data_IF_028050987736
#
_entry.id   IF_028050987736
#
_cell.length_a   1.000
_cell.length_b   1.000
_cell.length_c   1.000
_cell.angle_alpha   90.00
_cell.angle_beta   90.00
_cell.angle_gamma   90.00
#
_symmetry.space_group_name_H-M   'P 1'
#
loop_
_entity.id
_entity.type
_entity.pdbx_description
1 polymer ?
#
# COMPACT_ATOMS: atom_id res chain seq x y z
N UNK A 1 35.17 8.28 -70.28
CA UNK A 1 33.72 8.90 -71.26
C UNK A 1 32.93 7.30 -70.84
N UNK A 2 31.53 7.02 -70.41
CA UNK A 2 30.97 8.08 -70.56
C UNK A 2 29.89 7.85 -68.84
N UNK A 3 29.61 9.26 -68.11
CA UNK A 3 28.10 9.77 -67.87
C UNK A 3 27.37 8.77 -66.88
N UNK A 4 27.72 9.49 -65.63
CA UNK A 4 27.10 9.02 -64.50
C UNK A 4 25.42 10.03 -64.52
N UNK A 5 24.59 10.08 -65.11
CA UNK A 5 23.30 10.64 -64.81
C UNK A 5 22.75 10.69 -63.18
N UNK A 6 22.99 11.86 -62.71
CA UNK A 6 22.13 11.86 -61.22
C UNK A 6 20.63 12.17 -61.65
N UNK A 7 20.08 11.22 -61.37
CA UNK A 7 18.57 11.36 -61.19
C UNK A 7 18.25 12.44 -60.13
N UNK A 8 18.09 13.61 -60.64
CA UNK A 8 17.42 14.64 -59.04
C UNK A 8 15.91 14.78 -59.68
N UNK A 9 15.10 13.84 -58.58
CA UNK A 9 13.61 13.81 -58.65
C UNK A 9 12.97 14.88 -57.96
N UNK A 10 12.81 15.98 -58.83
CA UNK A 10 11.79 17.44 -58.21
C UNK A 10 10.48 16.91 -58.05
N UNK A 11 10.16 17.07 -57.06
CA UNK A 11 8.81 16.46 -56.50
C UNK A 11 7.76 17.76 -56.71
N UNK A 12 6.88 17.19 -57.81
CA UNK A 12 5.83 17.61 -58.24
C UNK A 12 5.10 17.51 -57.57
N UNK A 13 3.39 18.34 -57.43
CA UNK A 13 2.30 18.26 -56.65
C UNK A 13 2.00 17.01 -56.36
N UNK A 14 1.17 16.14 -55.44
CA UNK A 14 0.85 15.21 -55.72
C UNK A 14 -0.76 14.88 -56.48
N UNK A 15 -0.84 13.89 -56.96
CA UNK A 15 -2.13 13.66 -57.52
C UNK A 15 -3.08 13.85 -56.73
N UNK A 16 -3.89 13.97 -56.85
CA UNK A 16 -4.69 13.90 -55.86
C UNK A 16 -5.34 12.59 -55.61
N UNK A 17 -5.22 11.38 -56.58
CA UNK A 17 -5.60 10.00 -55.91
C UNK A 17 -4.30 9.74 -55.03
N UNK A 18 -3.04 9.90 -55.27
CA UNK A 18 -1.95 9.84 -54.42
C UNK A 18 -1.84 10.52 -53.45
N UNK A 19 -2.64 11.49 -52.80
CA UNK A 19 -2.96 12.08 -51.28
C UNK A 19 -4.30 11.37 -50.78
N UNK A 20 -5.24 10.88 -51.49
CA UNK A 20 -6.08 10.30 -51.08
C UNK A 20 -5.51 8.82 -50.20
N UNK A 21 -4.29 7.87 -51.27
CA UNK A 21 -3.97 6.43 -50.80
C UNK A 21 -3.40 6.97 -49.77
N UNK A 22 -2.45 7.87 -49.94
CA UNK A 22 -1.99 8.39 -48.85
C UNK A 22 -2.03 8.43 -47.25
N UNK A 23 -3.33 9.41 -47.52
CA UNK A 23 -4.21 9.62 -45.99
C UNK A 23 -4.43 8.75 -45.66
N UNK A 24 -5.51 7.69 -46.51
CA UNK A 24 -5.98 6.41 -45.98
C UNK A 24 -4.94 5.41 -45.71
N UNK A 25 -3.75 5.65 -46.09
CA UNK A 25 -2.82 4.48 -45.25
C UNK A 25 -2.54 4.97 -43.81
N UNK A 26 -2.45 6.14 -44.02
CA UNK A 26 -1.65 6.98 -42.44
C UNK A 26 -2.67 6.92 -41.16
N UNK A 27 -4.32 7.08 -41.68
CA UNK A 27 -5.17 7.11 -40.93
C UNK A 27 -5.53 5.29 -40.52
N UNK A 28 -5.52 4.36 -41.52
CA UNK A 28 -5.78 3.21 -41.21
C UNK A 28 -4.45 2.67 -40.22
N UNK A 29 -2.88 2.74 -40.67
CA UNK A 29 -1.87 2.10 -40.06
C UNK A 29 -2.34 3.18 -38.57
N UNK A 30 -2.20 4.73 -38.51
CA UNK A 30 -2.57 5.24 -37.04
C UNK A 30 -4.05 4.72 -35.96
N UNK A 31 -4.84 4.26 -36.99
CA UNK A 31 -5.77 3.81 -35.83
C UNK A 31 -5.44 2.20 -35.30
N UNK A 32 -4.59 1.41 -36.35
CA UNK A 32 -4.61 0.47 -35.90
C UNK A 32 -3.36 0.32 -34.95
N UNK A 33 -2.18 0.86 -35.09
CA UNK A 33 -1.36 1.74 -33.98
C UNK A 33 -2.13 2.00 -32.87
N UNK A 34 -3.07 2.72 -32.58
CA UNK A 34 -3.63 3.19 -31.48
C UNK A 34 -4.12 2.26 -31.17
N UNK A 35 -5.13 1.51 -31.50
CA UNK A 35 -6.12 0.58 -31.08
C UNK A 35 -5.07 -0.33 -30.17
N UNK A 36 -4.05 -1.43 -31.18
CA UNK A 36 -2.70 -1.79 -30.02
C UNK A 36 -1.91 -1.81 -29.21
N UNK A 37 -1.39 -0.01 -28.82
CA UNK A 37 -1.47 0.49 -27.31
C UNK A 37 -1.98 0.52 -26.67
N UNK A 38 -3.41 0.95 -26.82
CA UNK A 38 -4.51 1.54 -25.61
C UNK A 38 -4.46 -0.55 -25.08
N UNK A 39 -4.81 -1.47 -26.20
CA UNK A 39 -4.94 -2.50 -25.56
C UNK A 39 -3.70 -3.77 -24.95
N UNK A 40 -2.67 -3.07 -25.64
CA UNK A 40 -1.65 -3.58 -24.92
C UNK A 40 -1.22 -2.72 -23.38
N UNK A 41 -1.71 -1.40 -23.22
CA UNK A 41 -1.76 -0.75 -21.95
C UNK A 41 -2.83 -1.82 -21.07
N UNK A 42 -3.95 -1.92 -21.57
CA UNK A 42 -4.76 -2.25 -20.79
C UNK A 42 -4.70 -4.12 -20.28
N UNK A 43 -3.58 -4.88 -21.18
CA UNK A 43 -3.38 -6.05 -20.87
C UNK A 43 -2.91 -5.77 -19.89
N UNK A 44 -1.57 -5.36 -20.14
CA UNK A 44 -0.40 -4.97 -18.63
C UNK A 44 -0.78 -4.39 -17.54
N UNK A 45 -2.13 -3.49 -17.57
CA UNK A 45 -2.53 -3.33 -16.21
C UNK A 45 -3.64 -4.58 -15.55
N UNK A 46 -4.27 -5.63 -16.83
CA UNK A 46 -4.64 -6.92 -16.12
C UNK A 46 -3.51 -7.66 -15.58
N UNK A 47 -2.31 -7.79 -16.00
CA UNK A 47 -1.34 -8.84 -15.21
C UNK A 47 -0.74 -8.76 -13.89
N UNK A 48 -1.07 -7.40 -13.53
CA UNK A 48 -0.81 -7.00 -12.21
C UNK A 48 -0.78 -7.66 -11.28
N UNK A 49 0.37 -8.65 -10.39
CA UNK A 49 0.34 -9.22 -9.60
C UNK A 49 -0.64 -8.46 -8.53
N UNK A 50 -1.81 -9.65 -8.09
CA UNK A 50 -2.43 -8.60 -6.64
C UNK A 50 -1.91 -8.95 -5.57
N UNK A 51 -1.68 -8.58 -4.62
CA UNK A 51 -1.22 -9.05 -2.80
C UNK A 51 -2.38 -8.45 -2.18
N UNK A 52 -1.94 -9.31 -1.25
CA UNK A 52 -3.36 -8.95 0.42
C UNK A 52 -2.84 -7.73 1.26
N UNK A 53 -4.21 -6.69 1.42
CA UNK A 53 -3.64 -5.36 2.13
C UNK A 53 -4.81 -5.49 3.48
N UNK A 54 -4.22 -4.86 4.42
CA UNK A 54 -5.42 -4.03 5.01
C UNK A 54 -5.99 -3.06 4.60
N UNK A 55 -7.62 -3.01 4.89
CA UNK A 55 -8.28 -1.79 4.70
C UNK A 55 -8.25 -1.07 6.18
N UNK A 56 -7.21 -0.01 6.77
CA UNK A 56 -7.75 0.67 7.88
C UNK A 56 -9.26 1.14 8.32
N UNK A 57 -10.19 1.39 7.14
CA UNK A 57 -11.20 2.37 7.46
C UNK A 57 -12.24 0.73 7.95
N UNK A 58 -11.81 -0.41 7.54
CA UNK A 58 -12.77 -1.66 7.65
C UNK A 58 -12.33 -1.99 9.16
N UNK A 59 -11.30 -2.15 9.04
CA UNK A 59 -10.57 -2.91 10.41
C UNK A 59 -11.16 -2.60 11.31
N UNK A 60 -11.85 -3.47 12.64
CA UNK A 60 -12.22 -4.30 13.56
C UNK A 60 -11.63 -3.62 14.56
N UNK A 61 -10.29 -4.68 14.78
CA UNK A 61 -9.26 -4.73 15.62
C UNK A 61 -9.78 -5.90 16.37
N UNK A 62 -10.08 -6.59 15.46
CA UNK A 62 -10.43 -8.10 16.29
C UNK A 62 -9.96 -8.99 16.36
N UNK A 63 -8.32 -8.78 16.52
CA UNK A 63 -6.81 -9.90 16.76
C UNK A 63 -6.96 -10.95 16.01
N UNK A 64 -7.89 -11.39 14.95
CA UNK A 64 -7.17 -12.64 14.08
C UNK A 64 -6.53 -12.46 13.35
N UNK A 65 -5.87 -11.34 12.77
CA UNK A 65 -4.46 -11.15 12.26
C UNK A 65 -3.32 -11.71 13.17
N UNK A 66 -3.52 -11.70 14.22
CA UNK A 66 -2.76 -12.33 14.94
C UNK A 66 -2.35 -13.98 15.05
N UNK A 67 -3.70 -14.65 14.99
CA UNK A 67 -3.95 -16.28 15.33
C UNK A 67 -4.31 -16.52 13.70
N UNK A 68 -4.84 -16.03 12.96
CA UNK A 68 -4.87 -17.03 11.68
C UNK A 68 -3.80 -16.45 10.59
N UNK A 69 -3.03 -15.54 10.75
CA UNK A 69 -1.80 -15.79 10.08
C UNK A 69 -1.28 -17.51 10.41
N UNK A 70 -0.57 -17.89 8.73
CA UNK A 70 0.12 -19.12 8.59
C UNK A 70 1.66 -19.18 8.93
N UNK A 71 1.89 -17.55 9.27
CA UNK A 71 3.34 -17.61 10.08
C UNK A 71 3.32 -17.91 11.43
N UNK A 72 4.21 -18.48 11.83
CA UNK A 72 4.54 -18.26 13.50
C UNK A 72 4.16 -16.80 14.38
N UNK A 73 5.28 -15.72 13.64
CA UNK A 73 4.88 -14.47 14.13
C UNK A 73 3.93 -13.57 13.04
N UNK A 74 2.92 -13.49 12.96
CA UNK A 74 2.28 -12.69 11.72
C UNK A 74 2.76 -11.88 10.80
N UNK A 75 2.75 -12.12 9.44
CA UNK A 75 2.95 -10.86 8.71
C UNK A 75 2.30 -9.76 8.70
N UNK A 76 1.26 -9.47 9.40
CA UNK A 76 0.69 -8.24 9.78
C UNK A 76 1.11 -7.76 10.80
N UNK A 77 1.49 -6.39 10.73
CA UNK A 77 2.47 -5.57 11.68
C UNK A 77 1.86 -4.08 12.04
N UNK A 78 1.71 -4.08 13.25
CA UNK A 78 1.58 -2.35 13.69
C UNK A 78 2.52 -0.88 12.67
N UNK A 79 1.39 -0.13 12.06
CA UNK A 79 2.46 0.95 11.41
C UNK A 79 1.90 2.27 12.03
N UNK A 80 3.12 3.11 12.25
CA UNK A 80 2.48 4.34 12.97
C UNK A 80 2.86 5.28 11.60
N UNK A 81 1.63 6.51 11.56
CA UNK A 81 1.64 7.10 10.54
C UNK A 81 1.96 8.44 11.77
N UNK A 82 3.63 8.86 12.00
CA UNK A 82 4.32 9.52 12.55
C UNK A 82 3.63 10.87 12.12
N UNK A 83 3.32 11.68 10.73
CA UNK A 83 2.08 12.47 10.42
C UNK A 83 1.10 12.65 11.19
N UNK A 84 0.55 12.09 11.48
CA UNK A 84 -0.96 11.88 12.03
C UNK A 84 -0.80 12.05 13.68
N UNK A 85 0.84 11.43 14.16
CA UNK A 85 0.36 11.66 15.69
C UNK A 85 0.73 12.38 16.46
N UNK A 86 -0.26 12.52 17.33
CA UNK A 86 -0.14 13.54 18.39
C UNK A 86 0.65 13.43 19.39
N UNK A 87 1.83 12.55 19.37
CA UNK A 87 3.02 12.38 20.35
C UNK A 87 2.62 12.69 21.85
N UNK A 88 1.57 12.28 22.48
CA UNK A 88 1.03 12.40 23.98
C UNK A 88 1.77 11.55 24.65
N UNK A 89 2.22 12.31 25.64
CA UNK A 89 2.27 11.52 27.02
C UNK A 89 1.42 10.58 27.63
N UNK A 90 0.05 10.81 27.59
CA UNK A 90 -1.21 10.14 27.86
C UNK A 90 -1.23 9.30 26.36
N UNK A 91 -0.59 8.40 25.65
CA UNK A 91 -0.84 7.56 24.50
C UNK A 91 -1.90 6.49 24.71
N UNK A 92 -3.25 6.08 24.54
CA UNK A 92 -4.02 5.32 24.29
C UNK A 92 -3.71 3.75 23.79
N UNK A 93 -3.00 3.99 22.88
CA UNK A 93 -2.46 3.06 22.38
C UNK A 93 -1.49 2.31 22.89
N UNK A 94 -0.47 3.45 23.83
CA UNK A 94 0.73 2.17 24.38
C UNK A 94 0.17 2.41 25.49
N UNK A 95 -0.76 2.59 26.76
CA UNK A 95 -0.86 2.35 28.06
C UNK A 95 -2.61 1.60 27.87
N UNK A 96 -2.42 0.87 28.98
CA UNK A 96 -4.24 0.39 28.95
C UNK A 96 -5.08 1.25 29.79
N UNK A 97 -6.17 0.93 29.92
CA UNK A 97 -6.93 1.65 30.40
C UNK A 97 -6.84 1.81 31.95
N UNK A 98 -6.84 3.26 32.82
CA UNK A 98 -6.70 3.25 34.56
C UNK A 98 -5.58 2.84 34.93
N UNK A 99 -4.61 3.45 33.82
CA UNK A 99 -2.95 3.55 34.67
C UNK A 99 -3.10 4.65 35.50
N UNK A 100 -2.67 4.31 36.70
CA UNK A 100 -2.09 5.23 37.72
C UNK A 100 -0.47 6.09 37.76
N UNK A 101 0.12 5.48 37.20
CA UNK A 101 1.31 5.79 36.72
C UNK A 101 1.93 5.85 35.78
N UNK A 102 2.38 7.24 34.73
CA UNK A 102 2.74 7.08 33.66
C UNK A 102 3.85 6.31 33.24
N UNK A 103 4.45 5.66 33.55
CA UNK A 103 5.74 4.61 33.69
C UNK A 103 5.71 3.57 32.26
N UNK A 104 7.26 2.89 32.15
CA UNK A 104 7.41 1.88 31.30
C UNK A 104 7.09 0.42 31.66
N UNK A 105 6.24 0.53 33.37
CA UNK A 105 5.90 -0.93 33.60
C UNK A 105 5.13 -2.02 32.63
N UNK A 106 5.04 -3.08 32.90
CA UNK A 106 5.63 -3.96 32.05
C UNK A 106 3.51 -4.18 31.88
N UNK A 107 3.25 -4.47 33.19
CA UNK A 107 1.27 -4.06 33.76
C UNK A 107 0.57 -2.53 33.08
N UNK A 108 1.54 -1.82 32.84
CA UNK A 108 0.76 -0.37 32.46
C UNK A 108 1.18 -0.18 30.89
N UNK A 109 1.10 -1.28 29.77
CA UNK A 109 1.82 -1.57 28.76
C UNK A 109 0.39 -2.18 27.79
N UNK A 110 -0.28 -1.53 26.56
CA UNK A 110 -1.27 -2.04 25.98
C UNK A 110 -1.01 -2.90 24.77
N UNK A 111 0.08 -3.38 24.62
CA UNK A 111 1.07 -4.14 23.75
C UNK A 111 1.58 -5.48 24.95
N UNK A 112 0.89 -6.55 24.33
CA UNK A 112 1.30 -7.60 25.16
C UNK A 112 3.08 -8.38 24.82
N UNK A 113 3.31 -7.92 24.07
CA UNK A 113 4.84 -8.56 23.34
C UNK A 113 5.62 -7.15 23.59
N UNK A 114 5.38 -6.09 24.48
CA UNK A 114 6.34 -5.11 24.35
C UNK A 114 6.63 -4.56 23.09
N UNK A 115 6.01 -5.18 21.85
CA UNK A 115 6.71 -4.17 20.98
C UNK A 115 6.66 -2.77 20.11
N UNK A 116 5.98 -1.86 21.29
CA UNK A 116 5.72 -0.58 21.42
C UNK A 116 7.01 0.28 22.18
N UNK A 117 8.20 0.79 21.65
CA UNK A 117 8.82 1.52 22.33
C UNK A 117 8.57 3.14 22.93
N UNK A 118 8.83 3.83 24.10
CA UNK A 118 8.58 5.38 24.44
C UNK A 118 9.66 5.63 24.18
N UNK A 119 9.72 7.22 23.57
CA UNK A 119 11.17 7.69 23.83
C UNK A 119 10.73 9.13 24.28
N UNK A 120 11.25 9.68 25.29
CA UNK A 120 10.91 11.40 25.56
C UNK A 120 11.43 12.47 24.24
N UNK A 121 10.92 13.66 24.30
CA UNK A 121 11.07 14.45 22.96
C UNK A 121 11.33 15.48 23.97
N UNK A 122 10.33 16.34 24.22
CA UNK A 122 10.09 17.66 24.61
C UNK A 122 8.85 17.22 25.59
N UNK A 123 8.65 18.32 26.65
CA UNK A 123 7.02 18.29 27.32
C UNK A 123 5.79 18.87 26.39
N UNK A 124 4.90 18.62 26.19
CA UNK A 124 4.46 17.23 26.57
C UNK A 124 4.82 15.92 25.60
N UNK A 125 5.27 15.99 24.95
CA UNK A 125 5.81 15.25 23.69
C UNK A 125 6.86 13.73 24.27
N UNK A 126 6.00 12.64 23.49
CA UNK A 126 6.64 11.62 23.48
C UNK A 126 6.91 10.67 21.93
N UNK A 127 7.86 10.16 21.50
CA UNK A 127 8.01 9.16 20.37
C UNK A 127 7.66 8.05 21.08
N UNK A 128 6.99 7.34 19.80
CA UNK A 128 6.94 5.72 19.75
C UNK A 128 6.92 5.55 18.46
N UNK A 129 7.99 4.42 18.57
CA UNK A 129 8.48 3.61 17.34
C UNK A 129 8.00 1.90 17.71
N UNK A 130 7.45 1.26 16.74
CA UNK A 130 7.15 -0.08 16.74
C UNK A 130 8.21 -0.75 16.25
N UNK A 131 8.89 -1.92 17.01
CA UNK A 131 9.48 -3.24 17.27
C UNK A 131 9.11 -4.05 16.64
N UNK A 132 9.03 -4.32 15.03
CA UNK A 132 8.44 -5.16 14.36
C UNK A 132 8.81 -6.82 14.20
N UNK A 133 10.19 -7.26 15.38
CA UNK A 133 10.17 -7.98 15.55
C UNK A 133 9.96 -8.80 16.75
N UNK A 134 9.07 -8.27 17.60
CA UNK A 134 8.24 -8.38 18.37
C UNK A 134 6.50 -8.07 18.23
N UNK A 135 6.63 -7.42 17.11
CA UNK A 135 4.94 -6.70 16.97
C UNK A 135 4.39 -8.49 16.37
N UNK A 136 3.20 -8.68 16.86
CA UNK A 136 2.56 -9.87 16.20
C UNK A 136 1.13 -9.58 15.54
N UNK A 137 0.84 -8.43 15.10
CA UNK A 137 -0.01 -7.72 14.72
C UNK A 137 -1.78 -8.47 15.80
N UNK A 138 -1.84 -7.95 16.79
CA UNK A 138 -2.89 -8.16 17.60
C UNK A 138 -3.99 -6.91 17.80
N UNK A 139 -3.66 -5.66 17.05
CA UNK A 139 -4.74 -4.76 16.93
C UNK A 139 -4.91 -4.06 18.34
N UNK A 140 -4.55 -4.27 19.42
CA UNK A 140 -4.83 -3.78 20.99
C UNK A 140 -4.50 -2.29 20.94
N UNK A 141 -3.15 -2.01 20.70
CA UNK A 141 -2.74 -0.90 19.92
C UNK A 141 -3.30 -0.01 19.28
N UNK A 142 -3.88 -0.62 18.09
CA UNK A 142 -4.50 0.08 17.27
C UNK A 142 -5.85 0.68 17.52
N UNK A 143 -6.22 -0.11 18.62
CA UNK A 143 -7.78 0.20 19.19
C UNK A 143 -7.82 1.24 19.80
N UNK A 144 -6.96 1.19 21.11
CA UNK A 144 -6.69 2.42 22.19
C UNK A 144 -6.37 3.65 21.43
N UNK A 145 -5.25 3.62 20.45
CA UNK A 145 -4.67 5.08 19.48
C UNK A 145 -6.74 5.78 18.72
N UNK A 146 -7.18 4.66 17.93
CA UNK A 146 -8.39 4.82 17.75
C UNK A 146 -9.32 5.47 18.83
N UNK A 147 -9.30 4.48 19.91
CA UNK A 147 -10.35 5.79 20.79
C UNK A 147 -10.14 6.65 21.30
N UNK A 148 -8.90 6.74 21.58
CA UNK A 148 -8.56 8.08 22.48
C UNK A 148 -7.24 8.82 21.67
N UNK A 149 -7.10 9.06 20.68
CA UNK A 149 -6.03 9.39 20.19
C UNK A 149 -6.83 9.69 18.69
N UNK A 150 -5.61 10.02 17.99
CA UNK A 150 -5.66 10.48 16.28
C UNK A 150 -5.54 9.23 15.47
N UNK A 151 -5.52 7.76 16.15
CA UNK A 151 -5.59 6.72 15.01
C UNK A 151 -4.61 6.48 14.20
N UNK A 152 -3.62 7.04 14.76
CA UNK A 152 -1.88 7.45 13.88
C UNK A 152 -1.73 5.83 14.27
N UNK A 153 -2.13 4.87 14.58
CA UNK A 153 -1.59 3.07 14.68
C UNK A 153 -3.39 2.60 13.80
N UNK A 154 -1.85 2.02 13.44
CA UNK A 154 -3.13 0.88 12.49
C UNK A 154 -2.02 -0.14 11.83
N UNK A 155 -3.08 -1.40 11.53
CA UNK A 155 -2.45 -2.51 10.73
C UNK A 155 -2.06 -2.31 9.20
N UNK A 156 -0.75 -2.99 8.86
CA UNK A 156 -0.54 -3.92 7.69
C UNK A 156 -0.36 -4.67 7.16
N UNK A 157 -0.56 -5.37 6.33
CA UNK A 157 0.44 -6.56 5.54
C UNK A 157 1.71 -6.23 5.53
N UNK A 158 2.83 -6.84 6.30
CA UNK A 158 4.23 -6.39 5.16
C UNK A 158 4.71 -7.51 4.56
N UNK A 159 4.81 -6.62 3.34
CA UNK A 159 5.20 -7.89 1.87
C UNK A 159 6.69 -8.78 1.98
N UNK A 160 7.30 -8.01 2.64
CA UNK A 160 8.81 -8.79 2.87
C UNK A 160 8.32 -9.62 3.89
N UNK A 161 7.67 -10.09 4.78
CA UNK A 161 7.17 -10.81 5.29
C UNK A 161 5.93 -11.75 5.12
N UNK A 162 5.20 -11.47 4.30
CA UNK A 162 4.01 -12.55 3.63
C UNK A 162 4.74 -13.02 2.55
N UNK A 163 4.65 -14.40 2.82
CA UNK A 163 4.45 -15.17 2.25
C UNK A 163 4.03 -15.66 0.60
N UNK A 164 2.76 -14.56 0.41
CA UNK A 164 2.12 -14.91 -0.82
C UNK A 164 0.86 -16.31 -0.82
N UNK A 165 0.25 -16.69 0.39
CA UNK A 165 -0.59 -17.98 0.25
C UNK A 165 -1.81 -17.87 -0.75
N UNK A 166 -1.11 -17.00 -1.63
CA UNK A 166 -2.84 -16.85 -2.65
C UNK A 166 -4.17 -16.83 -1.93
N UNK A 167 -4.28 -17.40 -1.09
CA UNK A 167 -5.50 -17.21 -0.47
C UNK A 167 -4.96 -17.01 0.88
N UNK A 168 -5.99 -15.64 1.29
CA UNK A 168 -5.04 -15.29 3.10
C UNK A 168 -6.04 -15.94 3.82
N UNK A 169 -5.87 -16.80 4.80
CA UNK A 169 -7.10 -17.48 5.74
C UNK A 169 -7.47 -15.83 6.64
N UNK A 170 -6.35 -14.98 7.27
CA UNK A 170 -6.93 -13.51 7.65
C UNK A 170 -7.96 -12.94 6.93
N UNK A 171 -8.24 -13.19 5.87
CA UNK A 171 -9.48 -12.63 4.82
C UNK A 171 -10.67 -13.24 5.30
N UNK A 172 -10.74 -14.86 5.11
CA UNK A 172 -11.81 -15.72 4.64
C UNK A 172 -12.30 -15.35 6.54
N UNK A 173 -11.82 -15.00 7.43
CA UNK A 173 -12.25 -14.98 9.02
C UNK A 173 -12.54 -13.64 10.09
N UNK A 174 -12.20 -11.57 8.49
CA UNK A 174 -11.92 -11.14 8.73
C UNK A 174 -12.99 -10.50 9.17
N UNK A 175 -13.75 -10.10 10.04
CA UNK A 175 -15.05 -9.88 10.34
C UNK A 175 -15.70 -8.25 9.86
N UNK A 176 -14.90 -7.63 9.62
CA UNK A 176 -14.31 -6.19 9.23
C UNK A 176 -14.78 -6.11 7.48
N UNK A 177 -14.49 -7.49 6.74
CA UNK A 177 -14.04 -7.51 5.37
C UNK A 177 -12.91 -6.24 5.25
N UNK A 178 -12.06 -6.13 6.16
CA UNK A 178 -10.72 -5.03 6.14
C UNK A 178 -9.89 -5.48 5.04
N UNK A 179 -9.46 -7.23 4.61
CA UNK A 179 -8.53 -7.78 4.03
C UNK A 179 -8.65 -7.89 2.39
N UNK A 180 -8.39 -6.98 1.63
CA UNK A 180 -8.51 -6.89 0.37
C UNK A 180 -7.45 -7.09 -0.69
N UNK A 181 -7.70 -7.72 -1.68
CA UNK A 181 -6.77 -7.79 -2.89
C UNK A 181 -6.06 -5.71 -3.44
N UNK A 182 -5.42 -5.92 -3.85
CA UNK A 182 -4.21 -4.82 -3.82
C UNK A 182 -3.93 -4.28 -5.05
N UNK A 183 -3.47 -3.71 -6.37
CA UNK A 183 -1.95 -4.32 -7.33
C UNK A 183 -1.05 -3.45 -6.87
N UNK A 184 0.18 -4.51 -6.84
CA UNK A 184 1.66 -4.20 -6.57
C UNK A 184 2.11 -3.03 -6.82
N UNK A 185 1.73 -1.76 -7.60
CA UNK A 185 2.03 -0.47 -7.43
C UNK A 185 2.20 -0.43 -6.59
N UNK A 186 0.45 -0.13 -5.93
CA UNK A 186 0.49 0.29 -4.88
C UNK A 186 0.24 -0.49 -3.50
N UNK A 187 0.67 -0.84 -3.03
CA UNK A 187 1.77 -1.85 -2.11
C UNK A 187 0.65 -1.20 -0.39
N UNK A 188 0.72 -0.21 -0.22
CA UNK A 188 0.22 0.22 1.27
C UNK A 188 -0.70 0.77 1.25
N UNK A 189 -1.97 0.73 2.14
CA UNK A 189 -2.69 1.73 2.53
C UNK A 189 -2.01 2.51 3.72
N UNK A 190 -0.89 3.23 3.52
CA UNK A 190 -0.80 4.53 4.25
C UNK A 190 -1.26 5.67 4.40
N UNK A 191 -1.82 6.42 5.72
CA UNK A 191 -2.22 7.08 6.81
C UNK A 191 -0.95 8.25 6.24
N UNK A 192 -1.56 9.65 5.90
CA UNK A 192 -0.74 10.63 5.65
C UNK A 192 -0.47 12.00 5.83
N UNK A 193 -2.38 11.89 6.17
CA UNK A 193 -3.04 13.09 6.31
C UNK A 193 -4.62 12.62 7.18
#
# INVERSE_FOLDING_TARGET
>A
MDNKQENNKTRGPLARRDFLRVVGSVVAGGSVLATTIALARRAGAAEGSYYWQIDPAKCTQCGRCETDCVLNVSAVKCFHANRVCGYCDLCGGYYRSNVKELNTAAENLMCPTGAIQRRFVEDPYFEYTIDESLCNGCGKCVKGCGSFGNGSLYLQIKRDLCMDCNECQIATVCPGDAIVRVPVDKPYNLKDA
#
